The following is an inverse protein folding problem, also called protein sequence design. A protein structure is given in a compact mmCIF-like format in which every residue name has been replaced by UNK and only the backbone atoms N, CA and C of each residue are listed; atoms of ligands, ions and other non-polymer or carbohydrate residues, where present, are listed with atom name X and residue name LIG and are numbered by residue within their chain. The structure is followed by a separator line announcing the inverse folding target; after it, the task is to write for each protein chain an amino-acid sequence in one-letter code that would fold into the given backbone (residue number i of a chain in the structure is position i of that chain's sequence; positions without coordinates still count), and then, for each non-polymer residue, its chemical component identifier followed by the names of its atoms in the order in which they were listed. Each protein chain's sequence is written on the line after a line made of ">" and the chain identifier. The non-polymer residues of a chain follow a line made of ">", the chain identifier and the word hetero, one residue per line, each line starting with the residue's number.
data_IF_699098268799
#
_entry.id   IF_699098268799
#
_cell.length_a   1.000
_cell.length_b   1.000
_cell.length_c   1.000
_cell.angle_alpha   90.00
_cell.angle_beta   90.00
_cell.angle_gamma   90.00
#
_symmetry.space_group_name_H-M   'P 1'
#
loop_
_entity.id
_entity.type
_entity.pdbx_description
1 polymer ?
#
# COMPACT_ATOMS: atom_id res chain seq x y z
N UNK A 1 20.92 -11.65 -2.63
CA UNK A 1 20.30 -10.71 -1.70
C UNK A 1 19.55 -11.56 -1.30
N UNK A 2 19.39 -11.06 0.26
CA UNK A 2 18.80 -12.02 1.22
C UNK A 2 17.99 -10.72 1.56
N UNK A 3 16.62 -11.29 1.92
CA UNK A 3 15.26 -10.41 2.23
C UNK A 3 14.71 -11.09 3.44
N UNK A 4 14.66 -9.95 4.70
CA UNK A 4 14.39 -10.28 5.74
C UNK A 4 12.75 -9.58 6.24
N UNK A 5 12.11 -10.52 6.46
CA UNK A 5 10.70 -10.06 7.02
C UNK A 5 10.19 -11.46 7.96
N UNK A 6 9.06 -10.26 8.62
CA UNK A 6 8.31 -11.47 9.55
C UNK A 6 7.55 -12.19 9.50
N UNK A 7 6.61 -12.15 8.70
CA UNK A 7 5.40 -12.50 8.38
C UNK A 7 5.11 -12.13 6.88
N UNK A 8 4.17 -12.87 6.16
CA UNK A 8 3.60 -12.15 5.23
C UNK A 8 2.44 -12.59 5.26
N UNK A 9 1.53 -11.98 4.45
CA UNK A 9 -0.12 -11.54 4.37
C UNK A 9 -0.86 -11.80 2.88
N UNK A 10 -1.72 -12.53 2.69
CA UNK A 10 -2.38 -12.80 1.55
C UNK A 10 -3.16 -11.09 1.12
N UNK A 11 -3.42 -10.40 1.93
CA UNK A 11 -3.65 -9.23 1.85
C UNK A 11 -2.76 -8.32 2.31
N UNK A 12 -2.42 -7.12 1.80
CA UNK A 12 -1.47 -6.45 2.21
C UNK A 12 -0.11 -5.62 1.39
N UNK A 13 -0.04 -4.46 1.58
CA UNK A 13 1.09 -3.95 0.25
C UNK A 13 2.00 -4.03 1.23
N UNK A 14 2.13 -4.47 2.07
CA UNK A 14 3.65 -4.91 3.01
C UNK A 14 4.41 -6.38 2.06
N UNK A 15 3.44 -7.62 1.90
CA UNK A 15 3.99 -8.23 1.06
C UNK A 15 3.75 -8.45 -0.58
N UNK A 16 3.42 -7.36 -0.73
CA UNK A 16 3.43 -7.05 -2.18
C UNK A 16 4.86 -5.90 -2.48
N UNK A 17 5.11 -4.95 -1.46
CA UNK A 17 6.35 -4.67 -1.83
C UNK A 17 7.53 -5.67 -2.18
N UNK A 18 7.74 -6.37 -0.67
CA UNK A 18 8.47 -7.72 -0.73
C UNK A 18 8.46 -8.35 -2.08
N UNK A 19 7.62 -8.66 -2.45
CA UNK A 19 7.15 -9.53 -3.81
C UNK A 19 8.03 -8.98 -5.02
N UNK A 20 7.72 -7.30 -4.91
CA UNK A 20 8.18 -6.49 -6.04
C UNK A 20 9.65 -6.18 -6.16
N UNK A 21 10.53 -6.43 -4.74
CA UNK A 21 11.50 -6.45 -4.72
C UNK A 21 12.41 -7.66 -4.85
N UNK A 22 11.72 -8.89 -4.41
CA UNK A 22 12.21 -10.19 -4.83
C UNK A 22 12.35 -10.62 -5.85
N UNK A 23 11.56 -10.07 -7.13
CA UNK A 23 11.36 -10.10 -8.23
C UNK A 23 12.41 -9.42 -8.75
N UNK A 24 12.33 -8.49 -8.39
CA UNK A 24 13.46 -7.28 -9.50
C UNK A 24 15.22 -7.76 -8.88
N UNK A 25 15.30 -8.41 -8.08
CA UNK A 25 16.68 -8.54 -7.32
C UNK A 25 17.35 -10.19 -8.04
N UNK A 26 18.46 -10.15 -8.52
CA UNK A 26 19.10 -11.76 -8.60
C UNK A 26 19.09 -12.46 -7.29
N UNK A 27 19.07 -13.76 -7.89
CA UNK A 27 19.22 -14.60 -6.86
C UNK A 27 18.23 -14.49 -5.45
N UNK A 28 17.11 -13.80 -5.04
CA UNK A 28 16.94 -13.95 -4.23
C UNK A 28 16.48 -15.28 -2.74
N UNK A 29 16.75 -14.51 -1.78
CA UNK A 29 16.83 -15.52 -0.68
C UNK A 29 15.56 -14.79 0.26
N UNK A 30 14.25 -15.04 0.52
CA UNK A 30 13.68 -14.48 1.71
C UNK A 30 13.81 -15.50 2.80
N UNK A 31 13.71 -15.10 4.04
CA UNK A 31 14.10 -15.50 5.69
C UNK A 31 13.22 -15.08 6.06
N UNK A 32 12.13 -15.85 6.51
CA UNK A 32 11.08 -15.23 7.44
C UNK A 32 11.04 -15.54 9.23
N UNK A 33 11.46 -14.54 10.03
CA UNK A 33 11.85 -14.78 11.16
C UNK A 33 10.27 -15.55 12.36
N UNK A 34 9.56 -15.58 11.67
CA UNK A 34 8.05 -16.08 12.26
C UNK A 34 7.67 -15.74 13.96
N UNK A 35 8.35 -14.40 13.84
CA UNK A 35 8.59 -13.65 15.49
C UNK A 35 7.78 -14.01 16.41
N UNK A 36 6.34 -14.53 15.66
CA UNK A 36 4.92 -14.77 16.89
C UNK A 36 4.74 -16.72 16.36
N UNK A 37 5.78 -17.58 15.84
CA UNK A 37 5.53 -18.70 15.57
C UNK A 37 4.27 -19.18 14.98
N UNK A 38 3.55 -18.10 13.69
CA UNK A 38 2.57 -18.47 13.05
C UNK A 38 2.53 -19.26 11.93
N UNK A 39 3.66 -19.72 11.61
CA UNK A 39 4.04 -21.26 10.29
C UNK A 39 4.71 -22.01 10.84
N UNK A 40 4.47 -22.69 12.10
CA UNK A 40 5.99 -23.64 12.56
C UNK A 40 4.48 -25.39 12.69
N UNK A 41 3.32 -24.86 13.06
CA UNK A 41 1.96 -25.64 12.83
C UNK A 41 1.22 -25.75 11.72
N UNK A 42 1.43 -24.46 10.84
CA UNK A 42 0.47 -24.15 9.61
C UNK A 42 1.37 -24.59 8.36
N UNK A 43 1.05 -25.87 7.81
CA UNK A 43 1.30 -26.21 6.58
C UNK A 43 0.75 -25.87 5.54
N UNK A 44 -0.18 -25.07 6.19
CA UNK A 44 -1.28 -25.14 4.84
C UNK A 44 -0.94 -23.19 4.46
N UNK A 45 -0.50 -22.58 5.62
CA UNK A 45 -0.23 -20.97 5.11
C UNK A 45 1.31 -20.81 4.65
N UNK A 46 2.19 -22.41 5.08
CA UNK A 46 3.84 -22.59 4.45
C UNK A 46 3.41 -22.68 3.20
N UNK A 47 2.37 -23.07 2.65
CA UNK A 47 2.47 -24.18 1.16
C UNK A 47 1.84 -22.83 0.52
N UNK A 48 0.48 -22.02 1.04
CA UNK A 48 0.80 -21.00 0.17
C UNK A 48 2.05 -19.65 0.12
N UNK A 49 2.59 -19.59 0.96
CA UNK A 49 3.35 -18.70 1.48
C UNK A 49 4.92 -19.35 -0.36
N UNK A 50 5.10 -20.78 -0.25
CA UNK A 50 5.50 -21.11 -1.21
C UNK A 50 5.08 -21.20 -2.76
N UNK A 51 3.61 -20.96 -2.46
CA UNK A 51 2.85 -20.33 -4.08
C UNK A 51 2.93 -19.09 -4.25
N UNK A 52 3.26 -18.16 -3.56
CA UNK A 52 3.76 -16.42 -3.59
C UNK A 52 4.54 -16.21 -3.90
N UNK A 53 5.48 -17.23 -3.88
CA UNK A 53 7.04 -16.93 -4.28
C UNK A 53 7.64 -17.63 -5.03
N UNK A 54 6.69 -18.91 -5.97
CA UNK A 54 7.32 -19.72 -7.04
C UNK A 54 8.83 -19.13 -7.62
N UNK A 55 9.59 -20.28 -7.44
CA UNK A 55 10.71 -19.66 -7.96
C UNK A 55 11.58 -19.09 -7.13
N UNK A 56 11.29 -18.87 -6.04
CA UNK A 56 12.30 -17.87 -5.36
C UNK A 56 13.13 -18.77 -3.53
N UNK A 57 13.93 -18.97 -3.39
CA UNK A 57 14.51 -20.04 -1.59
C UNK A 57 13.43 -18.89 -0.93
N UNK A 58 12.68 -19.52 -0.15
CA UNK A 58 12.12 -19.20 1.32
C UNK A 58 12.77 -20.10 2.27
N UNK A 59 12.68 -19.61 3.42
CA UNK A 59 13.77 -20.08 4.50
C UNK A 59 12.31 -19.56 5.87
N UNK A 60 11.38 -20.73 6.73
CA UNK A 60 11.04 -19.91 7.40
C UNK A 60 12.16 -21.06 9.20
N UNK A 61 12.50 -19.54 9.88
CA UNK A 61 13.06 -19.49 11.37
C UNK A 61 12.38 -20.33 12.06
N UNK A 62 12.26 -21.52 12.34
CA UNK A 62 11.69 -22.75 13.23
C UNK A 62 11.66 -22.63 14.44
N UNK A 63 13.10 -21.41 15.32
CA UNK A 63 13.48 -22.29 16.42
C UNK A 63 12.74 -21.41 17.38
N UNK A 64 12.32 -21.65 19.02
CA UNK A 64 11.65 -21.39 19.40
C UNK A 64 11.71 -20.10 20.20
N UNK A 65 12.73 -20.05 20.01
CA UNK A 65 13.93 -18.24 21.00
C UNK A 65 13.93 -17.10 19.82
N UNK A 66 13.84 -15.68 20.58
CA UNK A 66 14.74 -14.75 19.76
C UNK A 66 16.23 -15.03 19.29
N UNK A 67 16.84 -15.20 20.51
CA UNK A 67 18.29 -15.83 20.55
C UNK A 67 18.79 -16.60 19.42
N UNK A 68 17.82 -18.11 19.35
CA UNK A 68 18.20 -18.96 18.65
C UNK A 68 17.78 -18.77 17.26
N UNK A 69 16.71 -17.77 17.00
CA UNK A 69 16.67 -17.61 15.64
C UNK A 69 17.51 -16.71 14.75
N UNK A 70 18.00 -15.81 15.68
CA UNK A 70 19.17 -15.02 15.00
C UNK A 70 20.24 -15.38 15.33
N UNK A 71 20.72 -16.55 15.84
CA UNK A 71 21.94 -17.23 15.35
C UNK A 71 21.38 -17.96 14.31
N UNK A 72 20.34 -18.82 14.31
CA UNK A 72 19.97 -19.44 13.10
C UNK A 72 20.28 -18.40 11.64
N UNK A 73 20.15 -17.12 11.84
CA UNK A 73 19.72 -15.88 10.63
C UNK A 73 21.41 -15.85 10.91
N UNK A 74 22.24 -15.10 11.72
CA UNK A 74 23.44 -15.01 11.44
C UNK A 74 24.37 -16.10 10.64
N UNK A 75 24.50 -17.57 10.99
CA UNK A 75 24.60 -18.47 10.08
C UNK A 75 24.60 -18.98 8.89
N UNK A 76 23.16 -18.23 8.24
CA UNK A 76 22.77 -18.22 7.04
C UNK A 76 23.58 -17.13 6.34
N UNK A 77 23.37 -15.99 6.68
CA UNK A 77 24.32 -15.00 6.01
C UNK A 77 25.38 -15.17 5.59
N UNK A 78 26.49 -16.03 7.04
CA UNK A 78 27.87 -16.00 6.67
C UNK A 78 28.16 -17.23 5.40
N UNK A 79 27.18 -18.57 5.78
CA UNK A 79 27.06 -19.76 4.84
C UNK A 79 26.90 -18.97 3.59
N UNK A 80 25.59 -18.63 3.34
CA UNK A 80 24.89 -18.18 1.84
C UNK A 80 25.98 -17.00 1.42
N UNK A 81 27.32 -16.29 1.71
CA UNK A 81 27.90 -15.69 1.53
C UNK A 81 27.48 -14.17 1.19
N UNK A 82 26.26 -13.63 1.85
CA UNK A 82 24.98 -12.65 1.60
C UNK A 82 26.05 -11.80 1.40
N UNK A 83 25.58 -10.79 0.20
CA UNK A 83 26.15 -9.06 -0.23
C UNK A 83 25.39 -7.97 0.30
N UNK A 84 23.73 -8.07 -0.06
CA UNK A 84 23.27 -7.55 0.15
C UNK A 84 21.94 -7.91 1.77
N UNK A 85 21.71 -7.62 2.68
CA UNK A 85 20.65 -7.75 3.19
C UNK A 85 19.27 -6.62 3.49
N UNK A 86 18.32 -7.18 2.57
CA UNK A 86 16.82 -5.76 2.79
C UNK A 86 16.38 -6.05 4.09
N UNK A 87 15.73 -5.83 4.77
CA UNK A 87 15.50 -5.60 6.05
C UNK A 87 13.76 -5.07 6.08
N UNK A 88 12.54 -6.09 5.94
CA UNK A 88 11.51 -5.50 5.57
C UNK A 88 10.60 -6.04 6.83
N UNK A 89 11.52 -6.47 8.17
CA UNK A 89 10.60 -7.15 9.30
C UNK A 89 9.90 -6.21 9.53
N UNK A 90 8.59 -6.64 10.17
CA UNK A 90 7.84 -5.83 11.45
C UNK A 90 8.21 -4.77 11.84
N UNK A 91 7.73 -3.55 12.24
CA UNK A 91 8.63 -2.51 13.32
C UNK A 91 8.74 -3.05 14.59
N UNK A 92 8.81 -3.88 15.38
CA UNK A 92 9.07 -4.64 16.56
C UNK A 92 10.23 -5.58 16.89
N UNK A 93 10.23 -6.52 15.49
CA UNK A 93 10.84 -7.73 15.37
C UNK A 93 12.60 -7.18 15.77
N UNK A 94 13.37 -8.03 16.89
CA UNK A 94 14.53 -7.82 16.68
C UNK A 94 15.67 -8.74 16.22
N UNK A 95 15.13 -9.67 15.74
CA UNK A 95 15.75 -11.21 14.96
C UNK A 95 16.70 -10.61 13.81
N UNK A 96 16.02 -10.15 12.88
CA UNK A 96 16.42 -9.28 11.87
C UNK A 96 17.82 -8.91 12.04
N UNK A 97 17.97 -7.71 12.93
CA UNK A 97 19.12 -7.15 13.26
C UNK A 97 20.06 -7.58 13.88
N UNK A 98 19.92 -8.27 15.31
CA UNK A 98 20.68 -9.08 16.13
C UNK A 98 21.45 -10.28 15.51
N UNK A 99 20.42 -10.81 14.44
CA UNK A 99 21.05 -11.81 13.38
C UNK A 99 22.02 -11.27 12.46
N UNK A 100 21.89 -10.14 12.04
CA UNK A 100 22.83 -9.56 10.81
C UNK A 100 23.71 -8.52 10.48
N UNK A 101 23.52 -7.64 11.96
CA UNK A 101 24.37 -6.49 12.10
C UNK A 101 25.78 -6.92 12.52
N UNK A 102 26.01 -7.69 13.15
CA UNK A 102 27.81 -8.03 13.32
C UNK A 102 28.43 -8.71 11.96
N UNK A 103 27.83 -8.84 11.14
CA UNK A 103 28.29 -9.26 9.46
C UNK A 103 28.65 -8.05 9.08
N UNK A 104 29.93 -7.84 8.64
CA UNK A 104 30.45 -6.92 7.77
C UNK A 104 30.74 -6.80 6.70
N UNK A 105 30.46 -8.04 6.00
CA UNK A 105 30.89 -8.95 4.38
C UNK A 105 29.27 -7.97 3.85
N UNK A 106 28.08 -7.59 4.01
CA UNK A 106 27.21 -7.18 3.62
C UNK A 106 27.03 -5.55 3.48
N UNK A 107 26.46 -5.14 2.79
CA UNK A 107 25.44 -3.93 2.45
C UNK A 107 24.23 -4.23 3.05
N UNK A 108 23.51 -3.30 4.40
CA UNK A 108 22.44 -3.39 4.78
C UNK A 108 21.52 -2.33 4.54
N UNK A 109 20.15 -2.97 4.42
CA UNK A 109 19.31 -1.66 3.65
C UNK A 109 17.99 -2.00 4.65
N UNK A 110 17.38 -0.96 5.34
CA UNK A 110 16.32 -0.99 5.93
C UNK A 110 15.10 -0.50 5.26
N UNK A 111 14.36 -1.14 4.94
CA UNK A 111 12.95 -0.83 4.33
C UNK A 111 12.06 -0.40 5.15
N UNK A 112 11.91 1.17 5.12
CA UNK A 112 10.83 1.69 6.11
C UNK A 112 9.39 1.56 5.40
N UNK A 113 8.54 0.26 6.01
CA UNK A 113 7.42 0.89 5.13
C UNK A 113 6.35 0.69 6.14
N UNK A 114 6.41 1.02 7.60
CA UNK A 114 5.22 1.32 8.35
C UNK A 114 5.40 3.34 8.81
N UNK A 115 4.55 3.68 7.69
CA UNK A 115 5.13 5.55 7.70
C UNK A 115 3.90 6.33 8.66
N UNK A 116 3.47 5.51 10.04
CA UNK A 116 2.64 6.12 11.06
C UNK A 116 3.40 5.41 12.12
N UNK A 117 4.28 4.74 12.33
CA UNK A 117 4.96 3.59 13.18
C UNK A 117 6.42 4.30 12.83
N UNK A 118 7.42 4.48 14.77
CA UNK A 118 8.33 4.25 14.95
C UNK A 118 9.20 2.94 14.88
N UNK A 119 9.65 2.61 13.84
CA UNK A 119 10.42 1.20 13.47
C UNK A 119 11.93 0.97 13.90
N UNK A 120 11.85 -0.35 14.44
CA UNK A 120 13.18 -0.58 15.36
C UNK A 120 14.22 -0.85 13.54
N UNK A 121 15.07 -0.22 13.59
CA UNK A 121 15.81 0.08 12.45
C UNK A 121 16.56 1.32 12.01
N UNK A 122 15.49 2.39 12.44
CA UNK A 122 15.19 3.60 11.96
C UNK A 122 16.79 4.58 12.04
N UNK A 123 17.01 4.15 13.22
CA UNK A 123 18.34 4.91 14.00
C UNK A 123 19.61 4.23 13.48
N UNK A 124 19.73 3.03 13.23
CA UNK A 124 21.07 1.97 12.82
C UNK A 124 21.71 2.66 12.10
N UNK A 125 23.42 3.48 12.15
CA UNK A 125 23.85 4.23 11.50
C UNK A 125 25.10 3.07 10.74
N UNK A 126 24.89 1.75 10.82
CA UNK A 126 25.35 0.88 9.98
C UNK A 126 24.03 -0.01 8.88
N UNK A 127 23.30 0.42 8.87
CA UNK A 127 21.93 0.18 7.85
C UNK A 127 21.47 1.44 7.01
N UNK A 128 21.43 1.28 5.81
CA UNK A 128 21.23 2.13 5.30
C UNK A 128 19.49 2.61 5.18
N UNK A 129 18.61 3.37 5.56
CA UNK A 129 17.79 3.82 5.45
C UNK A 129 16.89 4.13 4.17
N UNK A 130 16.09 3.42 4.07
CA UNK A 130 15.40 3.65 2.69
C UNK A 130 14.15 3.58 2.83
N UNK A 131 12.96 4.67 2.26
CA UNK A 131 11.59 4.92 2.31
C UNK A 131 10.87 4.64 1.02
N UNK A 132 9.68 4.31 1.12
CA UNK A 132 8.91 3.90 0.36
C UNK A 132 7.99 5.18 -0.58
N UNK A 133 7.93 5.89 -0.04
CA UNK A 133 7.30 7.56 -0.39
C UNK A 133 7.55 8.46 -0.31
N UNK A 134 7.35 9.92 -1.29
CA UNK A 134 8.13 10.97 -0.89
C UNK A 134 8.01 11.81 0.50
N UNK A 135 6.58 11.41 0.89
CA UNK A 135 6.21 11.97 2.01
C UNK A 135 7.11 11.67 3.57
N UNK A 136 7.53 10.19 3.41
CA UNK A 136 7.98 9.67 4.43
C UNK A 136 9.63 9.46 4.23
N UNK A 137 9.83 9.77 2.92
CA UNK A 137 11.62 10.08 2.23
C UNK A 137 11.98 11.68 3.07
N UNK A 138 10.96 12.70 2.93
CA UNK A 138 11.09 13.92 3.75
C UNK A 138 10.86 13.79 5.44
N UNK A 139 9.95 13.21 5.85
CA UNK A 139 10.02 13.62 6.60
C UNK A 139 11.21 12.74 7.73
N UNK A 140 11.52 11.42 7.30
CA UNK A 140 13.29 10.93 7.69
C UNK A 140 14.28 11.89 7.52
N UNK A 141 14.59 12.46 6.45
CA UNK A 141 15.79 13.32 6.23
C UNK A 141 15.71 14.22 7.15
N UNK A 142 14.47 14.98 7.88
CA UNK A 142 14.23 16.02 9.03
C UNK A 142 14.75 15.53 10.18
N UNK A 143 14.05 14.27 10.45
CA UNK A 143 14.57 13.75 11.74
C UNK A 143 15.29 13.08 12.29
N UNK A 144 16.09 12.11 10.75
CA UNK A 144 17.15 11.19 11.10
C UNK A 144 18.68 11.55 11.27
N UNK A 145 19.52 11.45 12.05
CA UNK A 145 20.99 12.08 11.69
C UNK A 145 21.77 10.90 10.76
N UNK A 146 21.12 10.47 9.46
CA UNK A 146 22.11 9.79 8.43
C UNK A 146 21.48 9.65 7.16
N UNK A 147 21.71 9.54 6.34
CA UNK A 147 21.46 9.42 4.91
C UNK A 147 20.56 8.44 4.44
N UNK A 148 19.11 8.92 4.33
CA UNK A 148 18.04 8.54 4.02
C UNK A 148 17.81 8.48 2.39
N UNK A 149 17.65 6.93 1.85
CA UNK A 149 17.26 6.75 0.42
C UNK A 149 16.25 6.83 -0.17
N UNK A 150 15.03 6.80 -1.24
CA UNK A 150 13.69 6.95 -1.74
C UNK A 150 14.02 6.10 -2.61
N UNK A 151 13.31 4.19 -2.45
CA UNK A 151 13.02 3.52 -3.44
C UNK A 151 11.29 3.64 -3.41
N UNK A 152 10.90 4.23 -4.89
CA UNK A 152 9.38 4.20 -4.92
C UNK A 152 8.39 3.41 -5.02
N UNK A 153 7.29 3.15 -4.35
CA UNK A 153 6.65 2.17 -4.86
C UNK A 153 6.15 1.70 -6.15
N UNK A 154 5.60 0.75 -6.73
CA UNK A 154 5.40 1.01 -8.41
C UNK A 154 4.31 -0.28 -7.87
N UNK A 155 3.36 -0.44 -8.82
CA UNK A 155 2.39 -1.68 -9.49
C UNK A 155 2.62 -1.82 -10.80
N UNK A 156 2.61 -3.15 -11.15
CA UNK A 156 2.66 -3.62 -12.55
C UNK A 156 1.65 -3.27 -13.05
N UNK A 157 2.28 -3.07 -14.58
CA UNK A 157 0.91 -2.12 -15.32
C UNK A 157 0.33 -3.34 -16.26
N UNK A 158 -1.04 -2.99 -15.89
CA UNK A 158 -2.15 -4.26 -16.59
C UNK A 158 -2.90 -3.25 -17.30
N UNK A 159 -2.34 -2.63 -17.88
CA UNK A 159 -3.24 -1.37 -19.05
C UNK A 159 -3.93 -0.60 -18.29
N UNK A 160 -4.42 0.80 -18.88
CA UNK A 160 -5.11 1.28 -18.35
C UNK A 160 -6.72 1.56 -18.96
N UNK A 161 -7.74 2.39 -18.96
CA UNK A 161 -8.91 2.89 -19.57
C UNK A 161 -8.98 4.26 -19.36
N UNK A 162 -8.62 5.06 -20.66
CA UNK A 162 -9.32 6.73 -20.29
C UNK A 162 -11.02 6.83 -20.13
N UNK A 163 -10.68 7.53 -18.81
CA UNK A 163 -12.25 7.97 -18.49
C UNK A 163 -12.65 9.04 -19.50
N UNK A 164 -14.11 9.31 -19.87
CA UNK A 164 -14.35 10.23 -20.64
C UNK A 164 -15.16 11.62 -19.68
N UNK A 165 -15.18 12.72 -19.94
CA UNK A 165 -15.98 13.55 -19.87
C UNK A 165 -17.40 13.17 -20.04
N UNK A 166 -17.81 13.72 -18.98
CA UNK A 166 -19.28 13.39 -18.57
C UNK A 166 -20.22 14.61 -18.95
N UNK A 167 -21.46 15.11 -18.88
CA UNK A 167 -21.98 16.06 -19.15
C UNK A 167 -23.04 15.65 -17.08
N UNK A 168 -22.80 16.53 -16.64
CA UNK A 168 -23.01 16.60 -15.24
C UNK A 168 -22.65 15.47 -14.20
N UNK A 169 -23.71 14.60 -13.66
CA UNK A 169 -23.21 13.55 -12.40
C UNK A 169 -23.72 12.30 -12.65
N UNK A 170 -23.62 12.15 -14.16
CA UNK A 170 -23.61 10.46 -14.38
C UNK A 170 -22.42 10.08 -14.71
N UNK A 171 -21.61 9.82 -13.27
CA UNK A 171 -20.71 9.04 -12.92
C UNK A 171 -20.25 7.95 -11.72
N UNK A 172 -19.78 7.10 -11.69
CA UNK A 172 -19.60 6.53 -10.70
C UNK A 172 -18.67 6.63 -9.62
N UNK A 173 -18.05 6.52 -8.61
CA UNK A 173 -17.05 6.24 -7.77
C UNK A 173 -17.01 4.80 -7.10
N UNK A 174 -15.38 4.64 -7.20
CA UNK A 174 -14.96 3.45 -6.19
C UNK A 174 -13.78 3.66 -5.25
N UNK A 175 -14.18 2.82 -4.12
CA UNK A 175 -13.00 3.30 -3.06
C UNK A 175 -12.23 1.82 -2.67
N UNK A 176 -11.05 1.47 -2.00
CA UNK A 176 -11.28 0.20 -1.60
C UNK A 176 -9.98 0.42 -0.36
N UNK A 177 -10.08 -0.35 0.72
CA UNK A 177 -9.49 -0.38 1.67
C UNK A 177 -10.13 -1.82 2.73
N UNK A 178 -9.33 -1.73 3.97
CA UNK A 178 -10.57 -2.68 5.06
C UNK A 178 -11.37 -1.42 6.14
N UNK A 179 -12.25 -1.96 6.67
CA UNK A 179 -13.03 -0.99 6.93
C UNK A 179 -12.64 -0.69 7.98
N UNK A 180 -11.13 -0.67 8.77
CA UNK A 180 -10.53 -0.26 10.23
C UNK A 180 -9.46 1.57 9.14
N UNK A 181 -9.57 1.52 8.03
CA UNK A 181 -9.04 2.61 7.07
C UNK A 181 -10.19 3.63 7.24
N UNK A 182 -11.56 3.59 7.70
CA UNK A 182 -12.20 4.77 7.50
C UNK A 182 -12.99 5.10 9.22
N UNK A 183 -13.30 6.20 9.99
CA UNK A 183 -13.72 6.32 10.93
C UNK A 183 -14.67 5.27 11.50
N UNK A 184 -14.94 5.00 12.65
CA UNK A 184 -16.45 4.05 12.90
C UNK A 184 -17.09 4.76 13.23
N UNK A 185 -16.79 6.32 13.99
CA UNK A 185 -17.89 6.88 13.96
C UNK A 185 -17.81 8.30 13.25
N UNK A 186 -18.57 9.57 13.11
CA UNK A 186 -18.45 11.05 13.16
C UNK A 186 -18.22 11.25 11.55
N UNK A 187 -17.73 12.32 11.64
CA UNK A 187 -17.94 12.77 9.74
C UNK A 187 -17.45 11.85 8.58
N UNK A 188 -16.12 11.43 9.29
CA UNK A 188 -15.30 10.41 8.67
C UNK A 188 -15.61 8.70 8.36
N UNK A 189 -17.14 8.74 9.00
CA UNK A 189 -17.28 7.12 8.71
C UNK A 189 -18.02 6.48 7.31
N UNK A 190 -17.21 5.69 7.05
CA UNK A 190 -17.70 4.87 5.79
C UNK A 190 -19.32 5.20 5.17
N UNK A 191 -20.15 5.19 6.48
CA UNK A 191 -21.71 5.45 5.85
C UNK A 191 -21.99 7.24 5.15
N UNK A 192 -20.91 7.89 5.82
CA UNK A 192 -21.44 9.68 5.93
C UNK A 192 -20.52 9.29 4.21
N UNK A 193 -19.22 9.09 4.36
CA UNK A 193 -18.97 8.98 2.97
C UNK A 193 -19.69 8.74 2.00
N UNK A 194 -20.07 7.83 2.30
CA UNK A 194 -20.88 6.52 0.72
C UNK A 194 -22.26 7.36 0.71
N UNK A 195 -23.06 8.34 1.73
CA UNK A 195 -23.98 9.05 1.60
C UNK A 195 -23.94 10.18 0.95
N UNK A 196 -22.61 10.63 1.24
CA UNK A 196 -22.35 12.25 0.54
C UNK A 196 -21.79 12.12 -1.08
N UNK A 197 -21.08 10.76 -1.08
CA UNK A 197 -20.65 11.00 -2.75
C UNK A 197 -21.98 10.47 -3.36
N UNK A 198 -22.91 9.40 -2.87
CA UNK A 198 -24.21 9.12 -3.76
C UNK A 198 -25.30 10.09 -3.69
N UNK A 199 -24.93 11.03 -2.73
CA UNK A 199 -26.08 12.70 -2.96
C UNK A 199 -25.23 13.46 -4.22
N UNK A 200 -24.23 13.60 -4.59
CA UNK A 200 -23.74 13.98 -4.99
C UNK A 200 -23.05 13.77 -6.28
N UNK A 201 -23.46 12.68 -6.74
CA UNK A 201 -23.89 11.76 -8.38
C UNK A 201 -24.64 11.09 -8.82
N UNK A 202 -25.30 10.39 -9.95
CA UNK A 202 -26.51 10.07 -10.27
C UNK A 202 -25.71 8.37 -10.28
N UNK A 203 -24.55 7.86 -10.62
CA UNK A 203 -24.03 6.59 -10.62
C UNK A 203 -24.22 5.93 -9.32
N UNK A 204 -23.32 4.78 -8.95
CA UNK A 204 -22.59 3.83 -7.90
C UNK A 204 -21.71 4.46 -7.20
N UNK A 205 -21.61 3.92 -5.93
CA UNK A 205 -20.68 3.97 -5.06
C UNK A 205 -19.90 2.23 -5.19
N UNK A 206 -18.98 1.88 -5.61
CA UNK A 206 -18.39 0.70 -5.40
C UNK A 206 -17.29 0.82 -4.46
N UNK A 207 -17.29 -0.46 -3.18
CA UNK A 207 -16.47 -0.77 -2.29
C UNK A 207 -15.77 -2.36 -2.17
N UNK A 208 -14.48 -2.14 -2.49
CA UNK A 208 -13.71 -3.03 -2.82
C UNK A 208 -12.98 -3.49 -1.30
N UNK A 209 -13.24 -4.62 -1.29
CA UNK A 209 -12.76 -4.75 0.63
C UNK A 209 -13.35 -5.82 1.53
N UNK A 210 -13.34 -6.03 2.65
CA UNK A 210 -13.86 -6.82 3.33
C UNK A 210 -14.92 -6.32 4.21
N UNK A 211 -15.95 -5.94 3.63
CA UNK A 211 -17.19 -5.80 4.71
C UNK A 211 -18.13 -6.88 5.20
N UNK A 212 -18.45 -6.74 6.15
CA UNK A 212 -19.84 -7.93 6.81
C UNK A 212 -20.86 -7.37 6.69
N UNK A 213 -21.15 -8.90 6.73
CA UNK A 213 -22.56 -8.62 6.10
C UNK A 213 -23.68 -6.97 6.73
N UNK A 214 -23.39 -7.20 8.28
CA UNK A 214 -23.99 -6.28 9.43
C UNK A 214 -23.58 -4.75 8.91
N UNK A 215 -22.29 -4.84 7.99
CA UNK A 215 -21.60 -2.98 7.80
C UNK A 215 -22.45 -3.03 6.50
N UNK A 216 -22.97 -4.03 5.57
CA UNK A 216 -23.29 -3.92 4.33
C UNK A 216 -24.90 -3.51 4.77
N UNK A 217 -25.50 -4.18 5.52
CA UNK A 217 -27.05 -3.85 6.32
C UNK A 217 -27.06 -2.43 6.87
N UNK A 218 -25.83 -2.09 8.03
CA UNK A 218 -26.28 -0.84 8.56
C UNK A 218 -25.98 0.42 7.33
N UNK A 219 -25.08 0.18 6.52
CA UNK A 219 -24.78 0.92 5.66
C UNK A 219 -26.20 1.52 4.81
N UNK A 220 -26.29 0.59 3.48
CA UNK A 220 -28.14 0.27 2.96
C UNK A 220 -29.46 0.97 4.13
N UNK A 221 -29.57 0.38 5.20
CA UNK A 221 -30.43 1.02 5.91
C UNK A 221 -30.18 2.51 6.40
N UNK A 222 -28.61 3.08 6.75
CA UNK A 222 -28.36 4.38 6.29
C UNK A 222 -28.85 5.13 5.30
N UNK A 223 -28.93 4.65 4.08
CA UNK A 223 -29.53 5.44 2.97
C UNK A 223 -30.42 5.90 2.74
N UNK A 224 -31.42 4.40 2.76
CA UNK A 224 -32.70 4.40 2.80
C UNK A 224 -33.03 5.81 3.96
N UNK A 225 -32.57 5.97 4.98
CA UNK A 225 -33.56 6.79 6.35
C UNK A 225 -33.18 8.01 5.44
N UNK A 226 -32.50 8.09 4.31
CA UNK A 226 -32.11 9.88 3.48
C UNK A 226 -32.60 9.57 2.62
N UNK A 227 -33.53 9.01 2.02
CA UNK A 227 -34.00 8.75 0.93
C UNK A 227 -33.19 9.18 -0.23
N UNK A 228 -31.95 7.75 0.09
CA UNK A 228 -31.50 7.59 -1.43
C UNK A 228 -30.99 5.86 -1.36
N UNK A 229 -31.38 5.63 -2.82
CA UNK A 229 -31.24 4.54 -3.27
C UNK A 229 -30.11 3.47 -2.85
N UNK A 230 -30.59 2.79 -1.88
CA UNK A 230 -29.59 1.74 -1.23
C UNK A 230 -28.63 0.79 -2.55
N UNK A 231 -29.61 0.40 -3.57
CA UNK A 231 -28.91 -0.22 -4.56
C UNK A 231 -27.61 0.61 -4.91
N UNK A 232 -27.53 1.58 -5.27
CA UNK A 232 -26.37 2.06 -6.01
C UNK A 232 -24.95 2.02 -4.61
N UNK A 233 -25.09 1.48 -3.45
CA UNK A 233 -24.58 1.30 -2.89
C UNK A 233 -23.76 -0.51 -3.36
N UNK A 234 -22.66 -0.83 -4.07
CA UNK A 234 -22.20 -1.87 -4.36
C UNK A 234 -21.13 -2.41 -4.02
N UNK A 235 -20.78 -3.42 -2.93
CA UNK A 235 -19.77 -3.89 -1.77
C UNK A 235 -19.37 -5.10 -3.23
N UNK A 236 -18.09 -4.83 -3.26
CA UNK A 236 -17.64 -6.01 -3.75
C UNK A 236 -16.77 -7.35 -3.35
N UNK A 237 -16.50 -6.42 -2.19
CA UNK A 237 -15.72 -7.58 -1.40
C UNK A 237 -14.39 -7.72 -1.57
N UNK A 238 -13.05 -8.61 -1.51
CA UNK A 238 -12.25 -9.13 -1.34
C UNK A 238 -11.85 -9.34 -3.00
N UNK A 239 -10.51 -8.74 -3.69
CA UNK A 239 -10.32 -9.09 -5.28
C UNK A 239 -8.44 -9.68 -5.07
N UNK A 240 -8.13 -10.35 -5.87
CA UNK A 240 -7.09 -10.66 -6.27
C UNK A 240 -6.13 -9.88 -6.58
N UNK A 241 -6.64 -9.09 -7.52
CA UNK A 241 -6.18 -7.47 -7.81
C UNK A 241 -6.92 -6.53 -8.20
N UNK A 242 -6.56 -5.34 -7.58
CA UNK A 242 -7.32 -3.95 -7.51
C UNK A 242 -7.21 -3.20 -8.90
N UNK A 243 -6.30 -3.63 -9.19
CA UNK A 243 -5.68 -3.18 -10.86
C UNK A 243 -7.25 -3.47 -11.74
N UNK A 244 -7.08 -4.97 -11.76
CA UNK A 244 -8.14 -5.56 -12.64
C UNK A 244 -9.61 -5.49 -12.59
N UNK A 245 -9.96 -5.58 -11.12
CA UNK A 245 -11.12 -5.09 -10.74
C UNK A 245 -11.70 -3.66 -11.02
N UNK A 246 -10.34 -2.66 -10.63
CA UNK A 246 -10.76 -0.72 -11.14
C UNK A 246 -11.06 -1.25 -13.09
N UNK A 247 -10.39 -2.12 -13.82
CA UNK A 247 -10.47 -1.91 -15.08
C UNK A 247 -11.78 -2.43 -15.66
N UNK A 248 -12.77 -3.21 -14.99
CA UNK A 248 -13.20 -3.62 -14.94
C UNK A 248 -14.89 -3.46 -14.30
N UNK A 249 -14.76 -1.99 -13.30
CA UNK A 249 -16.27 -1.52 -13.09
C UNK A 249 -16.10 -0.38 -13.95
N UNK A 250 -17.19 -0.10 -14.20
CA UNK A 250 -17.86 1.24 -14.56
C UNK A 250 -17.74 2.27 -13.56
N UNK A 251 -16.75 2.78 -13.05
CA UNK A 251 -16.53 3.31 -12.46
C UNK A 251 -15.16 4.69 -12.49
N UNK A 252 -15.90 6.28 -12.75
CA UNK A 252 -15.24 7.04 -13.59
C UNK A 252 -13.77 7.85 -12.28
N UNK A 253 -13.69 7.54 -10.71
CA UNK A 253 -13.15 8.16 -10.18
C UNK A 253 -12.99 7.35 -8.71
N UNK A 254 -11.43 6.90 -8.54
CA UNK A 254 -11.27 6.63 -7.44
C UNK A 254 -10.63 7.66 -6.28
N UNK A 255 -11.93 7.21 -4.76
CA UNK A 255 -11.32 8.18 -3.86
C UNK A 255 -11.09 7.10 -3.03
N UNK A 256 -9.66 7.70 -2.65
CA UNK A 256 -8.78 7.33 -1.70
C UNK A 256 -9.68 7.04 -0.22
N UNK A 257 -9.58 5.75 0.78
CA UNK A 257 -9.86 5.86 1.99
C UNK A 257 -9.58 7.03 3.18
N UNK A 258 -9.98 7.17 3.91
CA UNK A 258 -9.99 8.51 4.73
C UNK A 258 -10.78 8.29 6.17
N UNK A 259 -10.19 8.08 7.47
CA UNK A 259 -8.88 9.15 7.42
C UNK A 259 -7.44 8.11 6.81
N UNK A 260 -7.24 7.37 7.04
CA UNK A 260 -6.31 6.55 6.38
C UNK A 260 -5.77 5.93 5.24
N UNK A 261 -5.45 6.63 4.64
CA UNK A 261 -4.93 6.58 2.76
C UNK A 261 -3.79 5.37 2.52
N UNK A 262 -4.40 4.56 1.11
CA UNK A 262 -3.39 3.71 0.89
C UNK A 262 -2.86 3.97 -0.44
N UNK A 263 -1.62 4.38 -0.06
CA UNK A 263 -0.34 4.53 -1.09
C UNK A 263 -0.69 3.35 -2.48
N UNK A 264 -0.14 2.15 -2.17
CA UNK A 264 -0.69 1.35 -3.61
C UNK A 264 -1.94 1.56 -4.39
N UNK A 265 -2.87 1.37 -3.43
CA UNK A 265 -4.29 1.36 -3.99
C UNK A 265 -4.45 2.60 -5.05
N UNK A 266 -3.43 3.79 -4.49
CA UNK A 266 -3.88 5.28 -5.27
C UNK A 266 -2.98 5.02 -6.58
N UNK A 267 -1.57 4.52 -6.17
CA UNK A 267 -0.86 4.28 -7.52
C UNK A 267 -1.33 3.45 -8.51
N UNK A 268 -2.46 2.10 -8.28
CA UNK A 268 -3.03 0.66 -8.86
C UNK A 268 -4.23 1.82 -9.22
N UNK A 269 -4.71 2.40 -8.96
CA UNK A 269 -5.94 3.56 -9.62
C UNK A 269 -5.25 4.81 -10.39
N UNK A 270 -4.56 4.88 -10.35
CA UNK A 270 -3.66 6.26 -11.34
C UNK A 270 -3.31 5.54 -12.70
N UNK A 271 -2.54 3.90 -12.10
CA UNK A 271 -2.03 3.21 -13.17
C UNK A 271 -3.32 2.88 -14.05
N UNK A 272 -4.32 2.53 -13.36
CA UNK A 272 -5.93 1.85 -14.17
C UNK A 272 -6.04 2.97 -14.97
N UNK A 273 -5.81 4.45 -14.47
CA UNK A 273 -6.52 5.49 -15.52
C UNK A 273 -7.64 6.10 -15.01
N UNK A 274 -7.99 6.48 -13.41
CA UNK A 274 -8.79 6.49 -12.97
C UNK A 274 -8.18 8.05 -12.21
N UNK A 275 -9.60 9.24 -12.34
CA UNK A 275 -9.01 10.06 -11.49
C UNK A 275 -8.66 9.90 -10.04
N UNK A 276 -7.90 10.26 -9.44
CA UNK A 276 -8.21 10.38 -7.83
C UNK A 276 -8.35 11.63 -6.81
N UNK A 277 -9.23 10.91 -5.50
CA UNK A 277 -9.09 12.47 -4.84
C UNK A 277 -8.75 11.49 -3.61
N UNK A 278 -8.44 12.56 -2.47
CA UNK A 278 -7.61 12.12 -1.72
C UNK A 278 -8.19 12.74 -0.28
N UNK A 279 -7.76 12.35 0.66
CA UNK A 279 -8.72 12.89 2.18
C UNK A 279 -7.06 14.04 2.96
N UNK A 280 -7.32 14.76 2.68
CA UNK A 280 -6.18 15.65 3.29
C UNK A 280 -6.30 16.71 4.41
N UNK A 281 -7.50 16.40 5.56
CA UNK A 281 -7.54 16.82 6.46
C UNK A 281 -7.12 16.25 7.49
N UNK A 282 -6.42 16.61 8.84
CA UNK A 282 -5.70 16.74 9.81
C UNK A 282 -4.53 16.89 9.86
N UNK A 283 -3.96 17.43 11.09
CA UNK A 283 -2.45 18.11 11.34
C UNK A 283 -1.96 18.00 10.46
N UNK A 284 -1.19 18.87 10.11
CA UNK A 284 -0.09 19.19 8.95
C UNK A 284 1.22 18.10 9.24
N UNK A 285 1.69 18.08 8.63
CA UNK A 285 2.78 16.48 8.76
C UNK A 285 2.52 15.36 9.69
N UNK A 286 1.01 14.62 9.81
CA UNK A 286 0.45 13.59 10.10
C UNK A 286 0.81 12.69 8.88
N UNK A 287 1.73 11.23 9.40
CA UNK A 287 1.81 10.55 8.47
C UNK A 287 1.15 9.28 7.94
N UNK A 288 -0.07 9.76 8.48
CA UNK A 288 -1.26 8.89 8.45
C UNK A 288 -1.62 9.47 6.79
N UNK A 289 -1.51 10.42 6.25
CA UNK A 289 -2.05 11.08 4.76
C UNK A 289 -0.75 11.01 4.12
N UNK A 290 -0.47 10.51 2.98
CA UNK A 290 0.36 10.09 2.35
C UNK A 290 0.12 11.00 0.92
N UNK A 291 0.28 11.96 0.97
CA UNK A 291 -0.20 12.96 -0.14
C UNK A 291 0.86 12.47 -1.60
N UNK A 292 1.96 11.97 -1.44
CA UNK A 292 3.12 12.38 -2.19
C UNK A 292 2.42 11.06 -3.56
N UNK A 293 1.92 10.27 -2.94
CA UNK A 293 1.54 9.28 -4.10
C UNK A 293 0.64 9.67 -5.31
N UNK A 294 -0.37 10.96 -4.74
CA UNK A 294 -1.28 11.37 -5.97
C UNK A 294 -0.25 12.05 -6.60
N UNK A 295 -1.06 12.19 -7.72
CA UNK A 295 -0.32 13.61 -8.83
C UNK A 295 -1.07 15.08 -8.47
N UNK A 296 -0.01 15.65 -9.28
CA UNK A 296 -0.69 17.31 -8.70
C UNK A 296 -1.75 17.44 -9.02
N UNK A 297 -2.26 17.33 -9.91
CA UNK A 297 -3.69 17.44 -10.64
C UNK A 297 -4.83 17.00 -9.91
N UNK A 298 -4.52 15.96 -8.85
CA UNK A 298 -5.48 14.94 -7.72
C UNK A 298 -5.89 15.79 -7.19
N UNK A 299 -6.73 15.56 -6.37
CA UNK A 299 -7.97 16.46 -5.88
C UNK A 299 -8.06 16.03 -4.34
N UNK A 300 -7.57 17.31 -3.55
CA UNK A 300 -7.84 17.11 -2.23
C UNK A 300 -8.69 17.83 -1.43
N UNK A 301 -9.39 17.21 -0.34
CA UNK A 301 -10.35 16.99 0.50
C UNK A 301 -10.11 16.84 2.12
N UNK A 302 -11.61 18.08 2.91
CA UNK A 302 -11.02 17.96 3.99
C UNK A 302 -11.99 17.73 5.27
N UNK A 303 -13.18 17.77 4.24
CA UNK A 303 -14.59 17.73 4.86
C UNK A 303 -15.51 17.42 4.07
N UNK A 304 -16.61 16.76 4.09
CA UNK A 304 -17.89 15.89 3.24
C UNK A 304 -18.19 17.18 2.47
N UNK A 305 -18.84 18.37 2.72
CA UNK A 305 -18.71 19.41 1.33
C UNK A 305 -17.86 19.99 0.59
N UNK A 306 -16.76 19.71 1.01
CA UNK A 306 -15.70 19.87 0.02
C UNK A 306 -15.64 18.85 -0.78
N UNK A 307 -15.83 17.34 -0.31
CA UNK A 307 -16.37 16.10 -1.65
C UNK A 307 -17.32 16.37 -2.12
N UNK A 308 -18.71 16.49 -1.44
CA UNK A 308 -19.57 16.84 -1.93
C UNK A 308 -19.45 18.07 -3.56
N UNK A 309 -18.63 19.03 -3.19
CA UNK A 309 -18.40 20.31 -4.20
C UNK A 309 -17.59 19.51 -5.17
N UNK A 310 -16.35 18.90 -4.76
CA UNK A 310 -15.51 18.10 -5.87
C UNK A 310 -16.40 17.24 -6.94
N UNK A 311 -16.91 16.48 -6.33
CA UNK A 311 -17.41 15.41 -6.96
C UNK A 311 -18.55 16.27 -7.93
N UNK A 312 -19.07 17.35 -7.90
CA UNK A 312 -20.27 18.06 -8.36
C UNK A 312 -19.35 18.85 -9.65
N UNK A 313 -17.97 18.96 -9.36
CA UNK A 313 -17.85 19.59 -10.55
C UNK A 313 -16.69 18.78 -11.31
N UNK A 314 -16.68 17.49 -10.51
CA UNK A 314 -15.91 16.39 -12.11
C UNK A 314 -16.18 15.75 -13.14
N UNK A 315 -17.64 15.80 -13.47
CA UNK A 315 -17.79 15.05 -15.23
C UNK A 315 -16.92 15.94 -16.16
N UNK A 316 -16.97 17.36 -16.14
CA UNK A 316 -16.34 17.89 -17.34
C UNK A 316 -14.84 17.64 -17.61
N UNK A 317 -14.18 17.63 -16.18
CA UNK A 317 -12.53 17.52 -16.05
C UNK A 317 -12.09 16.03 -15.85
N UNK A 318 -13.15 14.87 -15.92
CA UNK A 318 -13.04 13.30 -15.64
C UNK A 318 -11.54 12.59 -16.79
N UNK A 319 -11.59 13.25 -18.16
CA UNK A 319 -10.59 13.00 -18.95
C UNK A 319 -9.27 13.63 -19.45
N UNK A 320 -9.34 14.96 -18.84
CA UNK A 320 -8.07 15.53 -18.19
C UNK A 320 -6.84 14.97 -16.99
N UNK A 321 -7.82 14.83 -16.04
CA UNK A 321 -7.87 14.20 -14.44
C UNK A 321 -7.20 12.39 -15.35
N UNK A 322 -7.91 11.79 -15.82
CA UNK A 322 -7.70 10.50 -16.32
C UNK A 322 -6.52 10.29 -16.36
N UNK A 323 -6.02 10.85 -17.97
CA UNK A 323 -4.92 11.24 -19.22
C UNK A 323 -3.91 11.87 -17.71
N UNK A 324 -3.21 12.73 -16.45
CA UNK A 324 -2.70 13.36 -15.60
C UNK A 324 -2.75 12.06 -14.77
N UNK A 325 -3.22 10.75 -14.04
CA UNK A 325 -3.05 10.24 -13.03
C UNK A 325 -2.43 9.05 -13.96
N UNK A 326 -2.72 8.73 -15.28
CA UNK A 326 -2.09 7.89 -15.98
C UNK A 326 -0.22 8.46 -16.12
N UNK A 327 -0.31 9.59 -16.61
CA UNK A 327 1.19 9.67 -17.26
C UNK A 327 1.68 9.97 -15.24
N UNK A 328 1.18 10.27 -14.54
CA UNK A 328 1.70 10.30 -13.16
C UNK A 328 2.43 8.84 -12.89
N UNK A 329 1.32 7.87 -12.92
CA UNK A 329 1.46 6.71 -12.94
C UNK A 329 2.91 5.83 -13.37
N UNK A 330 2.84 6.61 -14.90
CA UNK A 330 4.21 5.92 -15.64
C UNK A 330 4.97 6.50 -15.34
N UNK A 331 5.22 8.22 -15.24
CA UNK A 331 6.80 8.53 -14.56
C UNK A 331 7.45 8.19 -13.56
N UNK A 332 6.41 7.80 -12.10
CA UNK A 332 7.09 7.71 -11.50
C UNK A 332 6.68 6.13 -10.52
N UNK A 333 5.60 5.42 -10.99
CA UNK A 333 5.24 4.34 -10.37
C UNK A 333 5.66 3.25 -11.30
N UNK A 334 6.03 3.53 -12.65
CA UNK A 334 6.49 2.12 -13.29
C UNK A 334 7.12 0.87 -12.82
N UNK A 335 7.34 -0.28 -13.44
CA UNK A 335 8.19 -1.24 -12.65
C UNK A 335 9.71 -0.78 -13.66
N UNK A 336 9.93 0.28 -14.54
CA UNK A 336 11.08 0.44 -14.93
C UNK A 336 11.90 1.34 -14.06
N UNK A 337 11.38 2.56 -13.58
CA UNK A 337 11.52 3.52 -12.71
C UNK A 337 11.81 2.76 -11.12
N UNK A 338 11.43 2.01 -10.68
CA UNK A 338 11.39 1.11 -9.72
C UNK A 338 12.76 0.24 -10.07
N UNK A 339 12.63 -0.67 -11.21
CA UNK A 339 14.17 -1.49 -11.27
C UNK A 339 15.63 -0.90 -10.94
N UNK A 340 15.37 0.83 -12.12
CA UNK A 340 16.63 1.72 -12.40
C UNK A 340 16.61 1.78 -10.68
N UNK A 341 15.94 2.19 -9.94
CA UNK A 341 16.44 3.02 -8.20
C UNK A 341 16.88 1.81 -7.56
N UNK A 342 16.18 0.57 -7.68
CA UNK A 342 16.57 -0.44 -6.82
C UNK A 342 17.93 -1.11 -7.29
N UNK A 343 18.25 -0.78 -8.58
CA UNK A 343 19.49 -1.52 -8.86
C UNK A 343 20.90 -0.38 -8.58
N UNK A 344 20.43 1.14 -8.70
CA UNK A 344 21.21 2.19 -8.40
C UNK A 344 21.72 2.03 -6.21
N UNK A 345 20.40 1.49 -5.71
CA UNK A 345 20.36 1.29 -4.37
C UNK A 345 21.25 0.37 -4.20
N UNK A 346 21.28 -0.35 -4.55
CA UNK A 346 21.84 -2.15 -4.38
C UNK A 346 23.51 -1.73 -5.13
N UNK A 347 23.82 -1.11 -5.87
CA UNK A 347 25.28 -1.11 -6.72
C UNK A 347 25.10 -2.03 -7.69
N UNK A 348 23.96 -2.33 -8.27
CA UNK A 348 24.39 -3.32 -9.78
C UNK A 348 23.89 -2.85 -10.96
#
# INVERSE_FOLDING_TARGET
>A
TMLVETEVFKVGGHTKVLEDVARAVKRPLIVLTDLFNTYGCDTAKQQWVFEQFDGIEVIFLSQNSLLEKSLALAALVSQRCVRNVIYFQHHQDPVAFVGTLSHTGSSKFFIHHGDHNPSLGCTLSDVQHVDLTEHLHQTCQTHLDQTVELLPLYAPDLGWRKVQATEGLAFSVVTSGRPGKFSSTGALSLQNIVQTALSAIDGSFYFIGPLTDEMIAAIRAHLISVDIDAVRFVPIGLVDSLWEQLLKLDACVYLGSAPVGGGRAAIEAQGAGLPTLFYKGGEAGSLINNYSVYSEESLGWSNLDELAALLHSLGPRLSKLSNSARQYYEKNYSETYFRSRLNELLGT
#
